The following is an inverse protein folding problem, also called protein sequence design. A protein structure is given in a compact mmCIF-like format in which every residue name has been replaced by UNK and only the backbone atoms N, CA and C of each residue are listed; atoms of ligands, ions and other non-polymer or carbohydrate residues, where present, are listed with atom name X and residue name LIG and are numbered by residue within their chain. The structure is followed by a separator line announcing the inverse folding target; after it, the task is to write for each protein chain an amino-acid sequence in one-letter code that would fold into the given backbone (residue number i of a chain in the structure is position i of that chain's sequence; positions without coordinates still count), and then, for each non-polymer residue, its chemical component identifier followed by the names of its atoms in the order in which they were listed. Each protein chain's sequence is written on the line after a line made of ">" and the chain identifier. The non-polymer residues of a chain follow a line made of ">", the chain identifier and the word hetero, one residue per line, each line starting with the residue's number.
data_IF_720743325385
#
_entry.id   IF_720743325385
#
_cell.length_a   1.000
_cell.length_b   1.000
_cell.length_c   1.000
_cell.angle_alpha   90.00
_cell.angle_beta   90.00
_cell.angle_gamma   90.00
#
_symmetry.space_group_name_H-M   'P 1'
#
loop_
_entity.id
_entity.type
_entity.pdbx_description
1 polymer ?
#
# COMPACT_ATOMS: atom_id res chain seq x y z
N UNK A 1 -6.66 5.67 8.62
CA UNK A 1 -5.75 6.98 8.73
C UNK A 1 -4.31 5.94 7.67
N UNK A 2 -4.07 4.72 8.19
CA UNK A 2 -2.25 4.58 7.52
C UNK A 2 -2.94 4.59 5.98
N UNK A 3 -3.97 4.03 5.47
CA UNK A 3 -4.16 3.68 4.30
C UNK A 3 -4.28 5.27 3.27
N UNK A 4 -4.78 6.03 4.35
CA UNK A 4 -5.22 7.33 3.51
C UNK A 4 -3.90 7.79 3.33
N UNK A 5 -2.79 8.36 4.26
CA UNK A 5 -1.44 8.62 4.81
C UNK A 5 -0.81 8.01 2.87
N UNK A 6 -0.66 6.61 2.80
CA UNK A 6 0.36 5.86 2.04
C UNK A 6 -0.32 6.36 0.38
N UNK A 7 -2.19 6.35 0.25
CA UNK A 7 -2.48 6.54 -0.98
C UNK A 7 -2.29 8.14 -1.76
N UNK A 8 -2.13 8.71 -0.10
CA UNK A 8 -1.80 10.49 -0.71
C UNK A 8 -1.03 10.81 -1.54
N UNK A 9 0.53 9.09 -1.40
CA UNK A 9 1.64 9.69 -1.95
C UNK A 9 1.39 9.53 -3.36
N UNK A 10 0.50 8.52 -3.81
CA UNK A 10 0.13 8.37 -4.90
C UNK A 10 -0.74 9.65 -5.77
N UNK A 11 -0.19 10.74 -6.64
CA UNK A 11 -0.54 11.44 -7.35
C UNK A 11 -1.55 11.86 -8.06
N UNK A 12 -1.47 12.69 -9.31
CA UNK A 12 -2.18 12.41 -10.32
C UNK A 12 -2.57 10.61 -11.18
N UNK A 13 -2.46 10.98 -12.33
CA UNK A 13 -2.43 9.93 -13.19
C UNK A 13 -0.97 9.44 -13.26
N UNK A 14 -0.39 8.15 -12.65
CA UNK A 14 0.64 8.01 -12.45
C UNK A 14 0.83 7.62 -14.44
N UNK A 15 2.29 7.50 -14.77
CA UNK A 15 2.79 7.53 -16.23
C UNK A 15 2.27 6.05 -16.85
N UNK A 16 3.46 5.51 -15.32
CA UNK A 16 3.22 3.63 -15.47
C UNK A 16 1.87 3.33 -14.48
N UNK A 17 1.21 2.45 -15.13
CA UNK A 17 0.06 2.06 -14.72
C UNK A 17 0.16 1.16 -13.36
N UNK A 18 1.10 0.31 -13.20
CA UNK A 18 1.47 -0.23 -11.82
C UNK A 18 1.92 0.36 -10.43
N UNK A 19 2.36 1.76 -10.83
CA UNK A 19 2.28 2.45 -10.07
C UNK A 19 0.94 3.53 -9.36
N UNK A 20 0.16 3.02 -9.68
CA UNK A 20 -1.18 3.82 -9.06
C UNK A 20 -1.72 2.41 -8.16
N UNK A 21 -1.02 1.58 -7.77
CA UNK A 21 -1.21 0.44 -6.93
C UNK A 21 -0.47 0.68 -5.44
N UNK A 22 -1.44 -0.11 -4.51
CA UNK A 22 -0.51 -0.17 -3.31
C UNK A 22 0.08 -1.42 -3.26
N UNK A 23 1.57 -1.87 -3.02
CA UNK A 23 1.80 -3.33 -2.33
C UNK A 23 1.12 -3.24 -1.14
N UNK A 24 0.53 -4.32 -0.67
CA UNK A 24 0.31 -5.13 0.51
C UNK A 24 0.90 -6.26 0.59
N UNK A 25 1.73 -5.80 2.00
CA UNK A 25 2.87 -6.97 2.07
C UNK A 25 2.48 -7.93 3.69
N UNK A 26 1.82 -8.89 4.11
CA UNK A 26 2.03 -9.12 5.68
C UNK A 26 3.08 -9.92 5.68
N UNK A 27 3.48 -10.20 7.19
CA UNK A 27 4.87 -10.40 7.37
C UNK A 27 5.09 -10.29 8.81
N UNK A 28 5.30 -11.50 9.68
CA UNK A 28 5.58 -10.88 11.25
C UNK A 28 4.71 -10.22 12.14
N UNK A 29 3.48 -10.56 11.85
CA UNK A 29 2.38 -9.90 12.39
C UNK A 29 2.08 -8.68 12.26
N UNK A 30 2.52 -7.62 11.02
CA UNK A 30 2.66 -6.50 10.08
C UNK A 30 2.09 -6.71 9.07
N UNK A 31 0.78 -5.94 8.47
CA UNK A 31 0.67 -5.32 7.29
C UNK A 31 1.44 -4.37 6.92
N UNK A 32 2.06 -4.13 6.26
CA UNK A 32 2.75 -2.98 4.99
C UNK A 32 2.15 -2.81 4.34
N UNK A 33 1.85 -1.25 4.31
CA UNK A 33 1.54 -1.08 2.90
C UNK A 33 2.04 -0.05 2.39
N UNK A 34 2.71 -0.11 1.12
CA UNK A 34 3.60 0.94 0.18
C UNK A 34 2.96 1.63 -1.14
N UNK A 35 3.66 2.72 -1.05
CA UNK A 35 3.07 3.44 -2.43
C UNK A 35 4.34 4.25 -2.78
N UNK A 36 4.61 4.68 -4.17
CA UNK A 36 5.60 5.39 -4.60
C UNK A 36 5.51 5.48 -5.96
N UNK A 37 6.16 7.01 -6.12
CA UNK A 37 6.27 7.53 -7.64
C UNK A 37 7.48 7.28 -8.44
N UNK A 38 8.38 6.78 -7.99
CA UNK A 38 9.95 6.25 -8.38
C UNK A 38 10.67 7.57 -7.26
N UNK A 39 10.39 8.25 -7.23
CA UNK A 39 11.33 9.32 -6.50
C UNK A 39 11.03 9.17 -4.74
N UNK A 40 10.05 9.39 -4.18
CA UNK A 40 9.65 9.03 -3.05
C UNK A 40 9.02 7.59 -2.77
N UNK A 41 8.97 6.84 -1.56
CA UNK A 41 8.27 5.68 -1.21
C UNK A 41 7.42 6.33 0.13
N UNK A 42 6.37 6.26 0.18
CA UNK A 42 5.69 5.83 1.52
C UNK A 42 5.06 4.73 1.86
N UNK A 43 5.83 4.39 3.14
CA UNK A 43 5.42 3.28 3.83
C UNK A 43 4.37 3.24 5.48
N UNK A 44 3.55 2.59 5.35
CA UNK A 44 2.74 2.38 6.58
C UNK A 44 2.45 1.13 7.17
N UNK A 45 2.47 0.91 8.26
CA UNK A 45 2.93 -0.71 9.27
C UNK A 45 1.48 -0.42 10.19
N UNK A 46 0.79 -1.68 10.32
CA UNK A 46 -0.67 -1.72 11.19
C UNK A 46 0.08 -3.23 11.53
N UNK A 47 -0.24 -3.79 12.92
CA UNK A 47 0.26 -4.73 13.72
C UNK A 47 -1.02 -5.33 13.40
N UNK A 48 -1.17 -6.29 13.01
CA UNK A 48 -2.24 -7.28 13.24
C UNK A 48 -2.28 -8.17 13.88
N UNK A 49 -3.67 -8.90 14.50
CA UNK A 49 -4.54 -9.18 15.49
C UNK A 49 -4.64 -10.93 15.20
N UNK A 50 -4.61 -12.11 15.59
CA UNK A 50 -5.05 -13.19 14.96
C UNK A 50 -4.83 -13.77 14.32
N UNK A 51 -5.26 -14.67 13.45
CA UNK A 51 -4.91 -15.38 12.36
C UNK A 51 -4.35 -15.06 11.15
N UNK A 52 -3.68 -14.76 10.51
CA UNK A 52 -3.20 -14.38 9.10
C UNK A 52 -1.93 -14.82 8.60
N UNK A 53 -2.49 -15.67 6.94
CA UNK A 53 -1.09 -15.61 5.98
C UNK A 53 -0.14 -14.86 5.45
N UNK A 54 1.15 -14.93 5.69
CA UNK A 54 2.56 -14.01 5.09
C UNK A 54 1.96 -14.40 3.26
N UNK A 55 2.22 -13.40 2.84
CA UNK A 55 2.17 -13.03 1.56
C UNK A 55 2.12 -11.41 0.97
N UNK A 56 2.41 -11.37 -0.32
CA UNK A 56 1.93 -9.88 -0.63
C UNK A 56 1.32 -9.69 -2.35
N UNK A 57 0.41 -8.58 -1.95
CA UNK A 57 -0.46 -8.27 -3.32
C UNK A 57 -0.16 -7.15 -3.87
N UNK A 58 -0.70 -6.21 -4.71
CA UNK A 58 -0.61 -5.36 -5.13
C UNK A 58 -2.32 -5.02 -5.81
N UNK A 59 -2.76 -3.96 -5.09
CA UNK A 59 -4.46 -3.54 -5.35
C UNK A 59 -4.53 -1.98 -6.36
N UNK A 60 -5.37 -1.90 -6.79
CA UNK A 60 -5.15 -0.18 -7.36
C UNK A 60 -6.04 0.31 -6.22
N UNK A 61 -4.85 1.63 -5.74
CA UNK A 61 -4.75 2.10 -4.56
C UNK A 61 -6.32 3.25 -4.75
N UNK A 62 -6.85 3.63 -5.67
CA UNK A 62 -7.86 4.61 -5.86
C UNK A 62 -9.22 3.90 -5.17
N UNK A 63 -9.29 2.35 -5.67
CA UNK A 63 -10.48 1.61 -5.70
C UNK A 63 -10.44 1.12 -3.86
N UNK A 64 -9.21 0.77 -3.81
CA UNK A 64 -9.09 0.37 -2.10
C UNK A 64 -9.28 1.43 -1.51
N UNK A 65 -9.13 2.86 -1.51
CA UNK A 65 -9.52 3.25 -0.69
C UNK A 65 -10.76 4.08 -0.73
N UNK A 66 -11.58 3.75 -1.34
CA UNK A 66 -13.07 3.87 -2.14
C UNK A 66 -13.95 3.10 -0.99
#
# INVERSE_FOLDING_TARGET
>A
KPLQQVSGALGGRPTLPILGNLLLKVEENVLSMTATDLEVELVSKVTLEGDFEAGSITVPSRKFLD
#
